data_IF_253223488051
#
_entry.id   IF_253223488051
#
_cell.length_a   1.000
_cell.length_b   1.000
_cell.length_c   1.000
_cell.angle_alpha   90.00
_cell.angle_beta   90.00
_cell.angle_gamma   90.00
#
_symmetry.space_group_name_H-M   'P 1'
#
loop_
_entity.id
_entity.type
_entity.pdbx_description
1 polymer ?
#
# COMPACT_ATOMS: atom_id res chain seq x y z
N UNK A 1 -13.67 13.47 11.65
CA UNK A 1 -13.21 13.51 9.74
C UNK A 1 -14.74 12.73 9.71
N UNK A 2 -14.96 13.49 8.18
CA UNK A 2 -16.16 12.69 7.72
C UNK A 2 -15.54 12.17 6.25
N UNK A 3 -15.74 10.62 6.24
CA UNK A 3 -15.25 10.01 5.22
C UNK A 3 -16.38 9.76 4.60
N UNK A 4 -16.86 9.51 2.87
CA UNK A 4 -17.70 9.44 2.06
C UNK A 4 -17.22 8.27 1.37
N UNK A 5 -18.30 6.94 0.95
CA UNK A 5 -18.31 6.02 0.68
C UNK A 5 -17.96 5.86 -0.82
N UNK A 6 -18.18 7.29 -1.51
CA UNK A 6 -18.21 7.74 -2.81
C UNK A 6 -16.86 8.20 -3.12
N UNK A 7 -15.71 8.85 -2.45
CA UNK A 7 -15.19 9.10 -2.86
C UNK A 7 -13.69 8.62 -2.03
N UNK A 8 -12.46 9.20 -2.46
CA UNK A 8 -11.05 8.51 -1.95
C UNK A 8 -10.63 9.94 -1.15
N UNK A 9 -9.89 9.20 -0.04
CA UNK A 9 -9.52 10.56 0.78
C UNK A 9 -7.89 10.05 1.25
N UNK A 10 -7.03 11.11 1.11
CA UNK A 10 -5.69 10.54 1.19
C UNK A 10 -5.13 10.86 2.56
N UNK A 11 -4.55 10.75 2.94
CA UNK A 11 -4.34 11.21 4.64
C UNK A 11 -2.49 11.39 4.13
N UNK A 12 -1.92 11.60 4.87
CA UNK A 12 -0.52 12.45 5.18
C UNK A 12 -0.35 11.76 6.64
N UNK A 13 0.51 11.66 6.88
CA UNK A 13 1.00 11.40 8.24
C UNK A 13 0.01 10.58 9.11
N UNK A 14 -0.72 9.86 8.85
CA UNK A 14 -2.04 8.88 9.68
C UNK A 14 -1.25 8.39 10.50
N UNK A 15 -0.12 8.07 10.38
CA UNK A 15 0.30 7.52 11.85
C UNK A 15 -0.06 8.44 13.41
N UNK A 16 -0.10 9.43 13.21
CA UNK A 16 -0.38 10.71 13.98
C UNK A 16 -1.80 10.87 14.83
N UNK A 17 -2.91 9.89 13.96
CA UNK A 17 -4.39 9.66 14.22
C UNK A 17 -4.71 8.02 14.28
N UNK A 18 -3.65 7.59 14.77
CA UNK A 18 -3.94 5.92 14.82
C UNK A 18 -5.56 5.51 15.25
N UNK A 19 -6.36 6.38 15.97
CA UNK A 19 -7.34 6.13 17.07
C UNK A 19 -8.52 6.76 16.00
N UNK A 20 -7.93 7.48 14.76
CA UNK A 20 -9.26 8.45 13.93
C UNK A 20 -9.30 7.64 12.66
N UNK A 21 -8.76 6.93 12.56
CA UNK A 21 -8.60 5.97 10.78
C UNK A 21 -10.03 5.12 11.06
N UNK A 22 -10.90 5.25 9.77
CA UNK A 22 -11.43 4.40 9.65
C UNK A 22 -10.81 2.80 9.46
N UNK A 23 -11.99 1.78 9.80
CA UNK A 23 -11.80 0.53 10.17
C UNK A 23 -11.22 0.14 8.43
N UNK A 24 -11.58 0.12 7.82
CA UNK A 24 -11.17 -0.33 6.16
C UNK A 24 -10.07 0.92 5.27
N UNK A 25 -9.12 0.67 5.61
CA UNK A 25 -8.18 1.85 4.83
C UNK A 25 -7.44 0.86 4.11
N UNK A 26 -6.53 1.46 3.73
CA UNK A 26 -5.02 1.15 3.06
C UNK A 26 -3.58 2.05 3.97
N UNK A 27 -2.94 1.53 4.32
CA UNK A 27 -1.80 1.90 4.85
C UNK A 27 -0.96 1.68 3.72
N UNK A 28 -0.40 3.02 2.90
CA UNK A 28 1.01 3.34 2.39
C UNK A 28 2.08 3.88 3.00
N UNK A 29 3.34 2.65 2.71
CA UNK A 29 4.47 3.43 3.31
C UNK A 29 5.32 3.50 2.96
N UNK A 30 5.84 4.48 2.59
CA UNK A 30 7.05 4.90 1.54
C UNK A 30 8.55 5.09 2.46
N UNK A 31 9.20 3.99 2.32
CA UNK A 31 10.88 4.08 2.77
C UNK A 31 11.70 3.94 1.67
N UNK A 32 12.99 4.64 1.89
CA UNK A 32 14.17 5.22 1.62
C UNK A 32 14.90 3.81 1.07
N UNK A 33 15.42 4.07 0.28
CA UNK A 33 15.74 3.03 -0.59
C UNK A 33 17.15 3.11 -0.97
N UNK A 34 17.95 4.48 -1.70
CA UNK A 34 18.58 5.39 -2.12
C UNK A 34 17.87 6.53 -2.88
N UNK A 35 18.96 7.65 -2.93
CA UNK A 35 18.57 9.02 -3.52
C UNK A 35 17.49 8.91 -4.49
N UNK A 36 17.00 8.20 -5.20
CA UNK A 36 16.23 8.26 -6.30
C UNK A 36 15.54 7.16 -6.20
N UNK A 37 14.99 6.12 -5.50
CA UNK A 37 14.49 4.76 -5.26
C UNK A 37 13.95 4.96 -3.92
N UNK A 38 12.41 4.64 -3.71
CA UNK A 38 11.77 4.46 -2.90
C UNK A 38 11.18 2.90 -2.82
N UNK A 39 10.66 2.38 -1.65
CA UNK A 39 10.03 1.37 -1.72
C UNK A 39 8.23 1.67 -1.03
N UNK A 40 7.61 1.13 -2.24
CA UNK A 40 6.06 1.24 -1.50
C UNK A 40 6.10 0.20 -0.69
N UNK A 41 4.93 0.20 0.14
CA UNK A 41 4.59 -0.94 1.16
C UNK A 41 3.08 -0.49 1.09
N UNK A 42 2.25 -1.60 0.80
CA UNK A 42 0.83 -1.48 0.78
C UNK A 42 0.24 -2.47 1.89
N UNK A 43 -0.46 -1.95 2.95
CA UNK A 43 -1.28 -2.76 4.20
C UNK A 43 -2.64 -2.82 3.85
N UNK A 44 -3.56 -3.51 3.49
CA UNK A 44 -4.42 -3.62 3.92
C UNK A 44 -5.51 -3.67 5.42
N UNK A 45 -6.19 -2.79 5.71
CA UNK A 45 -7.28 -2.66 6.55
C UNK A 45 -8.67 -3.13 6.52
N UNK A 46 -9.33 -4.20 6.33
CA UNK A 46 -10.81 -4.87 6.12
C UNK A 46 -10.42 -5.51 4.88
N UNK A 47 -11.60 -6.13 4.57
CA UNK A 47 -11.94 -6.92 3.20
C UNK A 47 -11.83 -5.98 2.13
N UNK A 48 -12.76 -4.62 1.81
CA UNK A 48 -12.31 -4.10 0.78
C UNK A 48 -11.11 -3.26 0.45
N UNK A 49 -10.53 -3.07 1.74
CA UNK A 49 -8.69 -2.69 1.17
C UNK A 49 -8.00 -3.59 0.91
N UNK A 50 -8.61 -5.39 0.93
CA UNK A 50 -7.55 -6.34 0.64
C UNK A 50 -7.97 -7.05 -1.01
N UNK A 51 -9.13 -6.50 -1.13
CA UNK A 51 -9.75 -6.95 -2.91
C UNK A 51 -8.89 -5.68 -3.08
N UNK A 52 -8.97 -4.64 -2.93
CA UNK A 52 -8.35 -3.06 -3.82
C UNK A 52 -6.80 -3.57 -3.43
N UNK A 53 -5.86 -4.09 -2.68
CA UNK A 53 -4.53 -4.30 -2.60
C UNK A 53 -4.29 -5.38 -3.84
N UNK A 54 -5.01 -6.99 -3.71
CA UNK A 54 -5.24 -8.12 -4.31
C UNK A 54 -5.81 -7.54 -6.16
N UNK A 55 -6.45 -6.37 -6.40
CA UNK A 55 -6.16 -6.37 -7.71
C UNK A 55 -5.58 -5.84 -8.12
N UNK A 56 -4.73 -4.51 -7.68
CA UNK A 56 -3.67 -3.78 -7.58
C UNK A 56 -2.08 -4.62 -8.25
N UNK A 57 -2.05 -5.81 -7.12
CA UNK A 57 -1.16 -6.59 -7.45
C UNK A 57 -1.61 -7.45 -8.90
N UNK A 58 -2.89 -7.82 -9.08
CA UNK A 58 -3.14 -8.52 -11.02
C UNK A 58 -2.35 -7.05 -11.74
N UNK A 59 -3.07 -6.22 -11.54
CA UNK A 59 -2.58 -5.19 -12.52
C UNK A 59 -1.52 -4.82 -13.19
N UNK A 60 -0.45 -4.81 -12.29
CA UNK A 60 0.98 -4.68 -12.32
C UNK A 60 1.18 -6.05 -12.54
N UNK A 61 1.26 -7.15 -11.92
CA UNK A 61 1.74 -8.36 -12.65
C UNK A 61 1.21 -8.38 -14.30
N UNK A 62 0.42 -8.03 -14.42
CA UNK A 62 -0.33 -8.30 -16.08
C UNK A 62 0.30 -6.93 -17.01
N UNK A 63 0.81 -5.80 -16.30
CA UNK A 63 1.15 -4.69 -16.94
C UNK A 63 2.85 -5.12 -16.71
N UNK A 64 3.67 -5.61 -15.98
CA UNK A 64 5.24 -6.35 -16.45
C UNK A 64 5.11 -7.27 -17.10
N UNK A 65 3.95 -8.47 -17.29
CA UNK A 65 4.33 -9.73 -18.04
C UNK A 65 4.29 -9.12 -19.32
N UNK A 66 3.28 -7.66 -20.40
CA UNK A 66 3.39 -7.40 -21.37
C UNK A 66 4.24 -6.33 -21.70
N UNK A 67 5.77 -6.89 -21.95
CA UNK A 67 6.64 -6.06 -22.64
C UNK A 67 7.52 -4.82 -22.28
N UNK A 68 9.00 -5.00 -21.94
CA UNK A 68 9.83 -4.87 -21.31
C UNK A 68 9.75 -2.82 -21.00
N UNK A 69 9.66 -2.57 -19.89
CA UNK A 69 10.16 -0.75 -19.20
C UNK A 69 10.99 -1.06 -18.62
N UNK A 70 12.12 -0.65 -18.77
CA UNK A 70 13.66 -0.03 -18.35
C UNK A 70 13.19 0.05 -17.15
N UNK A 71 12.35 0.95 -16.51
CA UNK A 71 12.05 1.84 -14.68
C UNK A 71 11.30 0.91 -13.97
N UNK A 72 10.82 -0.14 -14.66
CA UNK A 72 9.45 -1.15 -13.41
C UNK A 72 10.56 -2.16 -12.73
N UNK A 73 11.22 -1.45 -11.96
CA UNK A 73 11.68 -2.82 -10.64
C UNK A 73 10.90 -2.59 -9.20
N UNK A 74 9.61 -2.81 -9.93
CA UNK A 74 8.47 -3.26 -8.97
C UNK A 74 8.84 -4.43 -7.86
N UNK A 75 9.72 -4.71 -6.77
CA UNK A 75 9.67 -6.22 -6.31
C UNK A 75 8.79 -5.84 -5.66
N UNK A 76 7.42 -6.57 -5.68
CA UNK A 76 6.36 -7.14 -4.64
C UNK A 76 7.23 -8.09 -3.09
N UNK A 77 7.83 -7.50 -2.09
CA UNK A 77 8.17 -8.52 -1.26
C UNK A 77 6.94 -8.81 -0.41
N UNK A 78 6.33 -10.26 -0.12
CA UNK A 78 5.50 -10.31 1.14
C UNK A 78 6.05 -9.58 2.59
N UNK A 79 5.73 -8.64 2.78
CA UNK A 79 6.04 -8.66 4.72
C UNK A 79 5.43 -9.89 5.25
N UNK A 80 6.49 -10.55 6.12
CA UNK A 80 5.76 -11.66 6.33
C UNK A 80 5.74 -10.93 7.82
N UNK A 81 4.60 -11.05 8.97
CA UNK A 81 4.38 -10.83 10.21
C UNK A 81 5.81 -10.73 11.12
N UNK A 82 6.53 -9.55 11.44
CA UNK A 82 7.54 -9.82 12.44
C UNK A 82 6.74 -9.73 13.65
N UNK A 83 7.40 -11.20 14.43
CA UNK A 83 7.01 -11.42 16.21
C UNK A 83 6.77 -9.74 16.69
N UNK A 84 6.15 -9.49 17.59
CA UNK A 84 6.55 -8.28 18.59
C UNK A 84 7.57 -8.71 19.10
N UNK A 85 8.73 -7.90 19.82
CA UNK A 85 9.58 -7.70 20.24
C UNK A 85 9.48 -7.34 22.12
N UNK A 86 9.77 -8.54 22.81
CA UNK A 86 9.52 -7.96 24.40
C UNK A 86 10.31 -6.66 24.79
#
# INVERSE_FOLDING_TARGET
LMFSPRKITVIEWAERFTGALPEQHIEVRLSHVSANRRRLSFVPSGDRATEVVAQLQSAISATLGGGRNPHSAISATKVDDAPARD
#
